data_IF_387427424901
#
_entry.id   IF_387427424901
#
_cell.length_a   1.000
_cell.length_b   1.000
_cell.length_c   1.000
_cell.angle_alpha   90.00
_cell.angle_beta   90.00
_cell.angle_gamma   90.00
#
_symmetry.space_group_name_H-M   'P 1'
#
loop_
_entity.id
_entity.type
_entity.pdbx_description
1 polymer ?
#
# COMPACT_ATOMS: atom_id res chain seq x y z
N UNK A 1 19.14 -10.63 -0.31
CA UNK A 1 17.97 -10.24 -1.16
C UNK A 1 16.82 -9.39 -0.46
N UNK A 2 15.90 -10.04 1.06
CA UNK A 2 15.10 -9.60 1.18
C UNK A 2 15.53 -8.34 1.75
N UNK A 3 16.74 -7.82 2.39
CA UNK A 3 17.24 -6.58 3.24
C UNK A 3 17.04 -5.80 2.03
N UNK A 4 17.55 -5.86 0.72
CA UNK A 4 17.24 -4.96 -0.51
C UNK A 4 15.72 -4.81 -1.20
N UNK A 5 14.97 -5.84 -0.34
CA UNK A 5 13.91 -5.63 -0.92
C UNK A 5 12.96 -4.60 0.13
N UNK A 6 13.37 -4.86 1.12
CA UNK A 6 12.87 -3.83 2.20
C UNK A 6 12.90 -2.31 2.04
N UNK A 7 14.44 -2.50 2.03
CA UNK A 7 14.96 -1.18 1.85
C UNK A 7 14.50 -0.66 0.65
N UNK A 8 14.54 -1.12 -0.47
CA UNK A 8 13.65 -0.14 -1.89
C UNK A 8 12.52 0.16 -1.22
N UNK A 9 11.82 -0.65 -0.42
CA UNK A 9 9.90 -0.44 -0.27
C UNK A 9 10.20 0.83 0.73
N UNK A 10 10.67 1.20 1.42
CA UNK A 10 10.34 2.37 2.09
C UNK A 10 11.85 3.45 1.66
N UNK A 11 12.32 3.34 1.13
CA UNK A 11 13.94 3.87 0.47
C UNK A 11 12.93 4.75 -1.05
N UNK A 12 13.22 6.04 -1.31
CA UNK A 12 13.16 7.34 -2.72
C UNK A 12 11.57 7.90 -2.46
N UNK A 13 11.48 8.25 -3.25
CA UNK A 13 10.19 9.13 -3.74
C UNK A 13 8.88 8.60 -4.42
N UNK A 14 7.67 8.81 -4.42
CA UNK A 14 6.54 8.24 -4.96
C UNK A 14 5.41 9.73 -5.13
N UNK A 15 5.34 9.96 -6.66
CA UNK A 15 4.79 11.22 -7.08
C UNK A 15 3.44 10.85 -6.67
N UNK A 16 2.18 12.06 -7.34
CA UNK A 16 1.32 12.13 -6.98
C UNK A 16 0.67 11.07 -7.60
N UNK A 17 0.90 10.79 -8.90
CA UNK A 17 -0.02 9.76 -10.04
C UNK A 17 -0.02 8.64 -9.29
N UNK A 18 1.20 8.27 -8.86
CA UNK A 18 1.58 7.01 -8.23
C UNK A 18 1.04 6.79 -7.28
N UNK A 19 0.95 7.46 -6.52
CA UNK A 19 0.11 7.70 -5.30
C UNK A 19 -1.40 7.30 -5.34
N UNK A 20 -1.97 7.89 -6.21
CA UNK A 20 -3.30 8.04 -6.92
C UNK A 20 -4.08 6.86 -7.19
N UNK A 21 -2.89 6.03 -8.31
CA UNK A 21 -3.31 4.78 -8.77
C UNK A 21 -3.08 3.64 -7.97
N UNK A 22 -2.36 3.63 -6.78
CA UNK A 22 -2.14 3.04 -5.54
C UNK A 22 -3.51 3.28 -4.88
N UNK A 23 -3.90 4.19 -4.76
CA UNK A 23 -5.52 4.96 -3.99
C UNK A 23 -6.30 4.12 -4.46
N UNK A 24 -6.68 3.73 -5.76
CA UNK A 24 -7.65 3.64 -6.91
C UNK A 24 -7.44 1.86 -6.70
N UNK A 25 -6.33 1.36 -6.69
CA UNK A 25 -6.05 -0.18 -6.81
C UNK A 25 -6.17 -0.81 -4.93
N UNK A 26 -6.00 0.21 -4.21
CA UNK A 26 -5.63 -0.90 -3.19
C UNK A 26 -7.14 -0.99 -2.70
N UNK A 27 -8.09 -0.64 -2.62
CA UNK A 27 -9.50 -1.07 -2.15
C UNK A 27 -10.03 -1.78 -3.23
N UNK A 28 -9.88 -2.41 -4.43
CA UNK A 28 -9.61 -3.47 -5.22
C UNK A 28 -9.07 -4.80 -4.73
N UNK A 29 -7.68 -5.03 -4.33
CA UNK A 29 -6.90 -5.56 -3.73
C UNK A 29 -7.97 -6.20 -2.17
N UNK A 30 -8.24 -5.14 -1.52
CA UNK A 30 -8.93 -5.76 -0.67
C UNK A 30 -10.12 -6.60 -1.16
N UNK A 31 -11.10 -6.06 -1.78
CA UNK A 31 -12.58 -6.63 -2.36
C UNK A 31 -11.90 -8.16 -2.58
N UNK A 32 -11.18 -7.88 -3.64
CA UNK A 32 -9.90 -9.66 -4.04
C UNK A 32 -9.66 -10.27 -2.65
N UNK A 33 -8.57 -9.99 -2.16
CA UNK A 33 -8.42 -10.71 -0.98
C UNK A 33 -9.23 -11.32 0.08
N UNK A 34 -10.42 -10.43 0.28
CA UNK A 34 -11.52 -11.30 0.70
C UNK A 34 -12.18 -11.74 0.32
N UNK A 35 -12.68 -12.04 -0.78
CA UNK A 35 -13.49 -11.99 -1.65
C UNK A 35 -14.08 -13.83 -1.38
N UNK A 36 -12.88 -14.72 -0.97
CA UNK A 36 -13.70 -16.17 -1.19
C UNK A 36 -14.29 -16.04 0.56
N UNK A 37 -13.42 -15.80 1.53
CA UNK A 37 -14.05 -15.90 3.28
C UNK A 37 -15.58 -14.92 3.14
N UNK A 38 -16.06 -13.72 1.90
CA UNK A 38 -16.99 -12.83 2.47
C UNK A 38 -18.04 -13.91 1.59
N UNK A 39 -17.86 -14.67 0.14
CA UNK A 39 -18.01 -15.42 -0.37
C UNK A 39 -19.00 -16.44 0.26
N UNK A 40 -18.17 -16.85 1.56
CA UNK A 40 -18.13 -18.48 2.15
C UNK A 40 -19.10 -17.65 3.54
N UNK A 41 -19.11 -16.60 4.01
CA UNK A 41 -20.00 -15.56 4.76
C UNK A 41 -21.24 -15.54 4.66
N UNK A 42 -21.41 -14.88 3.15
CA UNK A 42 -22.77 -14.64 2.89
C UNK A 42 -23.57 -15.79 1.85
N UNK A 43 -23.33 -16.54 2.39
CA UNK A 43 -23.73 -18.16 1.87
C UNK A 43 -23.51 -18.34 0.34
N UNK A 44 -22.69 -18.02 -0.33
CA UNK A 44 -22.66 -18.04 -2.08
C UNK A 44 -21.73 -19.26 -2.50
N UNK A 45 -20.96 -19.14 -1.14
CA UNK A 45 -19.98 -20.66 -1.46
C UNK A 45 -20.07 -21.89 -0.03
N UNK A 46 -19.89 -22.86 -0.46
CA UNK A 46 -20.17 -24.05 0.76
C UNK A 46 -18.58 -23.48 1.81
N UNK A 47 -18.81 -24.05 2.83
CA UNK A 47 -17.77 -24.33 3.89
C UNK A 47 -16.71 -25.54 3.50
N UNK A 48 -15.64 -25.97 2.96
CA UNK A 48 -15.21 -26.71 2.81
C UNK A 48 -14.04 -27.46 4.01
N UNK A 49 -14.62 -28.58 3.49
CA UNK A 49 -13.91 -29.27 4.55
C UNK A 49 -12.07 -29.55 4.49
N UNK A 50 -11.35 -29.56 5.61
CA UNK A 50 -9.85 -30.68 5.22
C UNK A 50 -9.45 -29.47 4.57
N UNK A 51 -8.43 -29.74 3.27
CA UNK A 51 -7.12 -29.09 3.14
C UNK A 51 -7.37 -27.89 1.89
N UNK A 52 -8.81 -27.91 1.47
CA UNK A 52 -9.40 -26.94 0.67
C UNK A 52 -9.22 -25.60 0.93
N UNK A 53 -10.10 -25.56 2.64
CA UNK A 53 -10.37 -25.03 3.72
C UNK A 53 -9.20 -24.11 4.20
N UNK A 54 -8.21 -25.10 4.70
CA UNK A 54 -6.97 -24.92 4.82
C UNK A 54 -6.41 -23.75 4.06
N UNK A 55 -6.02 -23.72 2.90
CA UNK A 55 -5.47 -23.60 1.56
C UNK A 55 -6.67 -21.96 1.37
N UNK A 56 -7.66 -21.66 1.92
CA UNK A 56 -8.40 -20.63 1.30
C UNK A 56 -8.18 -19.63 2.56
N UNK A 57 -7.98 -20.11 3.98
CA UNK A 57 -7.62 -19.49 5.29
C UNK A 57 -6.05 -19.14 5.78
N UNK A 58 -5.34 -19.76 4.76
CA UNK A 58 -3.64 -19.37 4.40
C UNK A 58 -3.75 -18.33 3.71
N UNK A 59 -5.02 -18.53 2.22
CA UNK A 59 -4.64 -17.25 1.07
C UNK A 59 -5.23 -16.09 1.76
N UNK A 60 -6.68 -16.09 2.32
CA UNK A 60 -7.25 -14.70 3.50
C UNK A 60 -6.04 -13.98 4.37
N UNK A 61 -5.23 -15.05 4.90
CA UNK A 61 -4.33 -14.60 5.83
C UNK A 61 -3.14 -13.85 5.13
N UNK A 62 -2.59 -14.70 4.32
CA UNK A 62 -1.31 -14.00 3.28
C UNK A 62 -2.00 -12.34 2.91
N UNK A 63 -3.16 -12.62 2.07
CA UNK A 63 -3.60 -11.60 1.86
C UNK A 63 -3.68 -10.19 2.83
N UNK A 64 -4.46 -10.53 4.06
CA UNK A 64 -4.81 -9.96 4.78
C UNK A 64 -3.14 -9.16 5.29
N UNK A 65 -2.00 -9.15 5.38
CA UNK A 65 -0.81 -9.01 5.56
C UNK A 65 -0.39 -7.97 4.37
N UNK A 66 -0.75 -8.61 3.41
CA UNK A 66 -0.21 -8.00 1.84
C UNK A 66 -1.08 -6.27 2.27
N UNK A 67 -2.57 -6.52 2.32
CA UNK A 67 -3.50 -5.67 2.27
C UNK A 67 -2.77 -4.17 3.41
N UNK A 68 -2.22 -5.01 4.60
CA UNK A 68 -2.08 -3.95 6.05
C UNK A 68 -0.71 -3.42 5.41
N UNK A 69 0.50 -4.02 4.92
CA UNK A 69 1.35 -3.83 4.59
C UNK A 69 2.07 -2.98 3.34
N UNK A 70 1.00 -3.14 2.41
CA UNK A 70 1.09 -1.97 0.93
C UNK A 70 1.23 -0.83 1.66
N UNK A 71 -0.61 -0.27 1.89
CA UNK A 71 0.25 1.35 2.08
C UNK A 71 1.05 1.89 3.03
N UNK A 72 1.45 1.10 3.87
CA UNK A 72 3.02 2.05 4.77
C UNK A 72 3.80 2.28 4.11
N UNK A 73 4.47 1.11 3.14
CA UNK A 73 5.38 1.88 2.39
C UNK A 73 5.33 3.16 1.19
N UNK A 74 4.64 2.41 0.52
CA UNK A 74 3.22 3.73 -0.60
C UNK A 74 3.93 5.41 0.13
N UNK A 75 2.36 4.94 1.47
CA UNK A 75 2.32 6.70 1.83
C UNK A 75 3.88 6.78 2.46
N UNK A 76 4.55 6.03 2.96
CA UNK A 76 5.83 6.66 3.71
C UNK A 76 6.49 7.30 2.50
N UNK A 77 6.62 6.72 1.02
CA UNK A 77 7.87 7.28 0.05
C UNK A 77 6.73 8.66 -0.71
N UNK A 78 5.30 8.62 -0.53
CA UNK A 78 4.94 9.82 -0.67
C UNK A 78 4.67 11.33 0.37
N UNK A 79 5.13 10.71 1.56
CA UNK A 79 5.67 11.59 3.06
C UNK A 79 7.31 12.14 2.17
N UNK A 80 8.01 11.34 1.96
CA UNK A 80 9.51 11.43 1.14
C UNK A 80 9.38 12.74 0.06
N UNK A 81 8.22 12.47 -0.82
CA UNK A 81 8.51 12.93 -1.75
C UNK A 81 7.85 14.76 -1.50
N UNK A 82 6.90 14.96 0.02
CA UNK A 82 6.91 16.15 0.23
C UNK A 82 8.21 16.75 1.70
N UNK A 83 9.22 16.34 0.90
CA UNK A 83 10.60 15.98 1.97
C UNK A 83 9.97 16.15 3.89
N UNK A 84 9.53 14.96 4.11
CA UNK A 84 8.88 14.95 5.64
C UNK A 84 9.50 13.24 5.70
N UNK A 85 9.28 12.87 7.28
CA UNK A 85 10.08 11.82 7.36
C UNK A 85 8.97 10.81 7.18
N UNK A 86 9.33 9.44 6.76
CA UNK A 86 8.29 8.42 6.70
C UNK A 86 7.36 8.40 8.34
N UNK A 87 7.73 8.63 9.10
CA UNK A 87 7.64 8.11 10.63
C UNK A 87 5.97 8.98 10.77
N UNK A 88 5.39 9.58 9.90
CA UNK A 88 4.49 10.26 9.64
C UNK A 88 3.69 9.39 9.40
N UNK A 89 3.71 8.43 8.43
CA UNK A 89 2.86 7.81 8.11
C UNK A 89 2.24 7.17 9.33
N UNK A 90 2.82 6.73 10.51
CA UNK A 90 2.08 6.49 11.85
C UNK A 90 0.58 6.77 12.22
N UNK A 91 0.90 8.61 11.86
CA UNK A 91 -0.44 9.30 12.54
C UNK A 91 -1.55 8.31 11.68
N UNK A 92 -1.56 8.41 10.15
CA UNK A 92 -2.40 7.95 9.77
C UNK A 92 -2.64 6.45 10.23
N UNK A 93 -2.93 6.15 11.42
CA UNK A 93 -3.31 5.26 12.48
C UNK A 93 -4.86 6.30 13.29
N UNK A 94 -4.60 7.75 12.96
CA UNK A 94 -5.73 8.28 13.93
C UNK A 94 -7.05 8.34 12.35
N UNK A 95 -7.99 7.97 12.58
CA UNK A 95 -9.16 8.21 11.77
C UNK A 95 -9.14 9.46 11.09
N UNK A 96 -9.27 10.55 12.20
CA UNK A 96 -9.26 11.86 11.64
C UNK A 96 -8.17 12.23 10.37
N UNK A 97 -6.67 12.02 11.49
CA UNK A 97 -5.78 12.35 10.93
C UNK A 97 -5.54 11.85 9.46
N UNK A 98 -5.79 10.58 9.49
CA UNK A 98 -6.11 9.82 8.24
C UNK A 98 -6.20 10.64 6.79
N UNK A 99 -7.72 11.22 7.23
CA UNK A 99 -8.47 11.92 6.39
C UNK A 99 -7.81 13.14 6.00
N UNK A 100 -7.25 13.95 6.83
CA UNK A 100 -6.17 14.82 6.37
C UNK A 100 -4.95 14.85 5.69
N UNK A 101 -4.21 13.68 6.05
CA UNK A 101 -3.02 13.39 5.57
C UNK A 101 -3.24 12.92 3.94
N UNK A 102 -4.26 11.84 4.09
CA UNK A 102 -4.93 11.40 2.59
C UNK A 102 -5.14 12.42 1.49
N UNK A 103 -5.57 13.28 2.20
CA UNK A 103 -6.45 15.03 1.09
C UNK A 103 -5.14 15.59 0.26
N UNK A 104 -3.86 15.67 1.68
CA UNK A 104 -2.97 16.38 1.77
C UNK A 104 -2.21 15.53 0.91
N UNK A 105 -1.41 14.59 0.70
CA UNK A 105 -0.59 13.50 0.16
C UNK A 105 -1.33 13.57 -0.97
N UNK A 106 -2.82 13.69 -1.87
CA UNK A 106 -2.81 13.39 -3.30
C UNK A 106 -2.90 14.75 -3.45
N UNK A 107 -3.00 16.01 -2.75
CA UNK A 107 -3.35 17.08 -3.51
C UNK A 107 -1.96 18.10 -3.89
N UNK A 108 -0.70 18.20 -2.82
CA UNK A 108 0.37 18.75 -2.91
C UNK A 108 0.92 18.07 -3.81
N UNK A 109 2.10 19.09 -4.12
CA UNK A 109 3.32 18.79 -5.19
C UNK A 109 4.42 18.61 -4.31
N UNK A 110 5.19 17.58 -5.31
CA UNK A 110 6.55 17.44 -4.61
C UNK A 110 7.32 18.71 -3.90
N UNK A 111 8.08 18.56 -2.89
CA UNK A 111 8.70 19.60 -2.75
C UNK A 111 10.89 19.39 -3.02
N UNK A 112 11.17 19.96 -3.62
CA UNK A 112 12.56 20.36 -4.30
C UNK A 112 13.16 21.42 -3.78
N UNK A 113 14.91 21.38 -3.32
CA UNK A 113 15.59 19.96 -3.47
C UNK A 113 14.73 19.57 -1.60
N UNK A 114 15.03 17.75 -2.30
CA UNK A 114 14.45 17.16 -1.48
C UNK A 114 15.71 15.67 -0.91
N UNK A 115 15.71 15.69 0.59
CA UNK A 115 16.77 14.78 0.77
C UNK A 115 16.72 13.36 0.89
N UNK A 116 15.48 12.99 0.24
CA UNK A 116 15.46 11.67 -0.15
C UNK A 116 16.10 11.55 -1.67
N UNK A 117 16.44 12.25 -2.45
CA UNK A 117 16.53 11.91 -3.88
C UNK A 117 15.92 12.47 -4.90
N UNK A 118 16.35 12.54 -6.20
CA UNK A 118 15.46 12.98 -7.26
C UNK A 118 14.19 12.98 -7.44
N UNK A 119 13.42 13.60 -7.78
CA UNK A 119 11.97 13.50 -7.95
C UNK A 119 11.32 12.24 -8.85
N UNK A 120 10.40 11.51 -8.51
CA UNK A 120 9.70 10.60 -9.24
C UNK A 120 8.88 11.01 -10.54
N UNK A 121 9.27 11.29 -11.78
CA UNK A 121 8.70 11.68 -12.77
C UNK A 121 7.68 11.08 -13.70
N UNK A 122 8.18 9.70 -13.31
CA UNK A 122 7.21 8.80 -14.72
C UNK A 122 6.20 8.23 -13.69
N UNK A 123 5.30 7.64 -14.16
CA UNK A 123 4.01 6.78 -13.58
C UNK A 123 4.60 5.46 -13.80
N UNK A 124 4.84 4.27 -12.79
CA UNK A 124 5.40 3.34 -13.52
C UNK A 124 4.57 2.39 -12.38
N UNK A 125 3.95 0.81 -12.20
CA UNK A 125 3.67 0.25 -11.17
C UNK A 125 4.52 -0.25 -10.83
N UNK A 126 5.75 -0.68 -11.20
CA UNK A 126 6.92 -1.11 -10.02
C UNK A 126 7.26 -0.27 -9.38
N UNK A 127 7.33 0.77 -9.68
CA UNK A 127 7.49 1.97 -8.64
C UNK A 127 6.62 2.26 -7.53
N UNK A 128 5.26 1.88 -8.15
CA UNK A 128 4.11 1.53 -6.45
C UNK A 128 4.64 0.42 -5.86
N UNK A 129 5.30 -0.54 -6.37
CA UNK A 129 5.65 -1.91 -5.44
C UNK A 129 6.89 -1.43 -5.35
N UNK A 130 7.74 -0.92 -5.27
CA UNK A 130 8.72 -0.68 -3.93
C UNK A 130 9.74 -1.70 -5.74
N UNK A 131 9.49 -2.10 -6.56
CA UNK A 131 10.41 -2.61 -7.72
C UNK A 131 10.89 -1.93 -8.18
N UNK A 132 11.93 -1.42 -7.61
CA UNK A 132 13.06 -0.60 -8.77
C UNK A 132 14.43 -1.06 -8.95
N UNK A 133 14.64 -1.51 -10.04
CA UNK A 133 15.67 -2.05 -11.04
C UNK A 133 16.77 -1.01 -10.50
#
# INVERSE_FOLDING_TARGET
>A
MISKLISNWFNGRLNRRNYLAFGLLHPLLILLGFLPINAQTAGYLPYFSGIIQMVINLYTLLMFFIILILPIGVTVRRFHDRNRSGWNALWMIAPIVNIIYFIELLMAHPIDPNKYGDPDKNFSFKRIFGLQS
#
